data_IF_080633929438
#
_entry.id   IF_080633929438
#
_cell.length_a   1.000
_cell.length_b   1.000
_cell.length_c   1.000
_cell.angle_alpha   90.00
_cell.angle_beta   90.00
_cell.angle_gamma   90.00
#
_symmetry.space_group_name_H-M   'P 1'
#
loop_
_entity.id
_entity.type
_entity.pdbx_description
1 polymer ?
#
# COMPACT_ATOMS: atom_id res chain seq x y z
N UNK A 1 19.78 2.31 20.25
CA UNK A 1 19.55 3.25 18.99
C UNK A 1 18.23 3.83 18.21
N UNK A 2 18.44 2.05 17.63
CA UNK A 2 17.47 1.87 16.73
C UNK A 2 15.78 3.00 17.00
N UNK A 3 15.38 1.95 18.56
CA UNK A 3 14.17 2.51 19.07
C UNK A 3 13.91 4.45 19.36
N UNK A 4 14.96 4.82 19.80
CA UNK A 4 14.93 6.47 19.82
C UNK A 4 14.50 6.82 18.35
N UNK A 5 15.18 6.65 17.24
CA UNK A 5 15.31 7.43 15.95
C UNK A 5 13.28 6.94 15.85
N UNK A 6 12.72 5.62 16.27
CA UNK A 6 11.58 5.03 16.01
C UNK A 6 10.61 6.15 16.53
N UNK A 7 10.74 6.36 17.65
CA UNK A 7 10.23 7.60 18.62
C UNK A 7 10.46 8.61 17.61
N UNK A 8 11.59 9.34 17.50
CA UNK A 8 11.46 10.68 17.12
C UNK A 8 10.57 10.71 15.44
N UNK A 9 10.80 9.18 14.94
CA UNK A 9 10.14 9.62 13.31
C UNK A 9 8.35 9.45 13.81
N UNK A 10 8.05 8.82 14.94
CA UNK A 10 6.75 8.54 15.14
C UNK A 10 6.31 10.18 16.15
N UNK A 11 7.14 10.80 16.68
CA UNK A 11 6.86 12.44 17.50
C UNK A 11 7.08 13.04 16.01
N UNK A 12 7.34 12.99 15.21
CA UNK A 12 7.70 13.56 13.94
C UNK A 12 6.13 13.77 12.99
N UNK A 13 5.89 12.30 13.09
CA UNK A 13 4.13 12.31 12.56
C UNK A 13 3.26 12.58 13.29
N UNK A 14 3.52 13.38 14.55
CA UNK A 14 3.00 13.76 15.92
C UNK A 14 2.76 15.81 15.78
N UNK A 15 3.41 15.95 14.37
CA UNK A 15 3.09 17.38 14.47
C UNK A 15 2.22 18.17 14.34
N UNK A 16 0.51 17.68 14.41
CA UNK A 16 -0.19 18.69 14.77
C UNK A 16 -0.21 18.81 16.33
N UNK A 17 0.50 18.17 17.18
CA UNK A 17 0.30 18.21 18.52
C UNK A 17 0.90 19.51 18.63
N UNK A 18 2.16 19.23 18.00
CA UNK A 18 3.76 20.30 18.41
C UNK A 18 3.33 21.88 17.30
N UNK A 19 2.27 21.55 16.54
CA UNK A 19 1.06 23.16 16.21
C UNK A 19 0.58 23.52 17.21
N UNK A 20 0.01 22.45 18.25
CA UNK A 20 -0.88 23.44 19.32
C UNK A 20 0.02 24.01 20.34
N UNK A 21 1.08 23.34 20.79
CA UNK A 21 2.37 23.16 21.74
C UNK A 21 2.93 24.51 21.88
N UNK A 22 2.76 25.40 20.16
CA UNK A 22 3.76 25.94 19.92
C UNK A 22 2.60 27.17 19.93
N UNK A 23 1.42 26.91 19.92
CA UNK A 23 0.16 28.42 20.07
C UNK A 23 0.16 28.44 21.58
N UNK A 24 0.23 27.30 22.47
CA UNK A 24 0.09 27.98 23.64
C UNK A 24 1.31 28.27 24.03
N UNK A 25 2.67 27.99 23.53
CA UNK A 25 3.76 28.87 24.29
C UNK A 25 3.64 30.28 23.67
N UNK A 26 3.37 30.45 22.31
CA UNK A 26 3.05 31.88 21.73
C UNK A 26 2.46 32.64 22.93
N UNK A 27 1.28 32.16 23.22
CA UNK A 27 0.26 32.69 23.89
C UNK A 27 0.81 33.04 25.57
N UNK A 28 0.97 31.86 25.97
CA UNK A 28 2.31 32.31 27.10
C UNK A 28 3.20 33.61 27.32
N UNK A 29 4.51 33.42 26.02
CA UNK A 29 5.07 34.78 26.06
C UNK A 29 4.03 35.90 25.73
N UNK A 30 3.45 36.04 24.63
CA UNK A 30 2.29 37.33 24.80
C UNK A 30 2.05 37.76 25.88
N UNK A 31 1.07 36.84 26.44
CA UNK A 31 0.75 36.95 28.15
C UNK A 31 2.16 37.78 29.05
N UNK A 32 3.06 37.08 29.00
CA UNK A 32 3.69 37.48 30.05
C UNK A 32 4.80 38.62 29.79
N UNK A 33 4.71 38.93 28.45
CA UNK A 33 5.45 40.11 27.79
C UNK A 33 4.46 41.51 27.50
N UNK A 34 2.95 41.34 26.97
CA UNK A 34 2.01 42.58 27.11
C UNK A 34 0.86 42.20 27.98
N UNK A 35 0.82 42.55 29.36
CA UNK A 35 -0.05 42.02 30.25
C UNK A 35 -0.95 42.79 30.14
N UNK A 36 -1.03 44.56 29.46
CA UNK A 36 -1.75 45.57 29.40
C UNK A 36 -2.97 45.06 28.02
N UNK A 37 -2.69 44.18 26.67
CA UNK A 37 -3.24 43.98 26.08
C UNK A 37 -3.84 42.23 26.41
N UNK A 38 -3.70 42.08 27.17
CA UNK A 38 -3.91 40.68 27.21
C UNK A 38 -5.67 39.57 26.45
N UNK A 39 -6.52 40.57 26.67
CA UNK A 39 -7.87 40.37 26.73
C UNK A 39 -8.13 40.53 25.18
N UNK A 40 -7.68 41.41 24.42
CA UNK A 40 -7.57 41.99 22.80
C UNK A 40 -6.85 40.71 22.22
N UNK A 41 -5.80 40.55 22.70
CA UNK A 41 -5.18 39.48 22.24
C UNK A 41 -5.78 37.95 21.87
N UNK A 42 -6.35 37.77 23.25
CA UNK A 42 -6.70 36.24 23.37
C UNK A 42 -8.03 36.14 22.50
N UNK A 43 -8.78 37.66 22.20
CA UNK A 43 -9.80 37.64 21.53
C UNK A 43 -9.61 37.11 20.06
N UNK A 44 -9.05 38.04 19.62
CA UNK A 44 -8.00 37.90 18.13
C UNK A 44 -7.59 36.47 17.98
N UNK A 45 -6.93 35.86 18.83
CA UNK A 45 -5.81 34.51 18.30
C UNK A 45 -6.90 33.07 18.52
N UNK A 46 -8.03 33.52 19.31
CA UNK A 46 -9.07 32.67 19.35
C UNK A 46 -9.97 32.24 18.29
N UNK A 47 -10.39 33.80 17.58
CA UNK A 47 -11.02 34.19 15.75
C UNK A 47 -9.83 33.61 14.84
N UNK A 48 -8.76 33.79 14.97
CA UNK A 48 -8.18 33.33 14.22
C UNK A 48 -7.53 31.86 14.03
N UNK A 49 -7.70 31.71 15.32
CA UNK A 49 -7.41 29.94 15.05
C UNK A 49 -8.58 28.97 15.02
N UNK A 50 -9.99 29.42 15.28
CA UNK A 50 -10.83 29.10 14.64
C UNK A 50 -10.97 29.31 13.00
N UNK A 51 -11.00 30.20 12.56
CA UNK A 51 -11.01 30.53 11.41
C UNK A 51 -9.89 29.36 10.22
N UNK A 52 -8.66 29.60 10.99
CA UNK A 52 -7.10 28.90 9.99
C UNK A 52 -7.98 26.86 10.64
N UNK A 53 -8.41 27.13 11.81
CA UNK A 53 -9.04 25.38 11.48
C UNK A 53 -10.07 24.72 11.26
N UNK A 54 -10.95 25.88 11.16
CA UNK A 54 -11.98 25.79 9.84
C UNK A 54 -11.55 25.19 8.59
N UNK A 55 -10.91 26.39 7.67
CA UNK A 55 -10.03 26.35 6.97
C UNK A 55 -9.51 24.68 6.63
N UNK A 56 -8.54 24.54 7.30
CA UNK A 56 -7.72 23.25 7.72
C UNK A 56 -9.44 21.92 7.42
N UNK A 57 -9.92 21.92 7.95
CA UNK A 57 -10.81 21.13 8.20
C UNK A 57 -11.75 20.92 6.88
N UNK A 58 -12.15 22.06 6.12
CA UNK A 58 -12.63 22.40 4.87
C UNK A 58 -11.76 22.06 3.68
N UNK A 59 -10.76 22.36 3.46
CA UNK A 59 -9.62 21.61 2.56
C UNK A 59 -9.75 20.17 2.56
N UNK A 60 -9.36 19.88 3.69
CA UNK A 60 -9.00 18.04 4.40
C UNK A 60 -10.30 17.35 3.64
N UNK A 61 -11.80 17.99 3.89
CA UNK A 61 -13.04 17.97 3.42
C UNK A 61 -12.36 17.52 1.60
N UNK A 62 -12.73 18.91 0.87
CA UNK A 62 -12.39 18.17 -0.26
C UNK A 62 -10.85 17.25 -0.84
N UNK A 63 -9.60 17.31 -0.07
CA UNK A 63 -8.89 16.42 -0.16
C UNK A 63 -9.03 15.01 0.00
N UNK A 64 -9.90 14.42 0.63
CA UNK A 64 -10.13 13.36 1.42
C UNK A 64 -11.85 12.50 0.98
N UNK A 65 -12.56 13.38 0.37
CA UNK A 65 -13.78 12.70 0.19
C UNK A 65 -14.17 11.31 -0.38
N UNK A 66 -13.34 11.27 -0.96
CA UNK A 66 -13.49 9.82 -2.18
C UNK A 66 -12.94 8.28 -0.71
N UNK A 67 -11.98 9.16 0.44
CA UNK A 67 -10.98 7.90 1.30
C UNK A 67 -12.18 7.42 2.56
N UNK A 68 -12.76 8.59 2.55
CA UNK A 68 -13.64 9.06 4.49
C UNK A 68 -14.77 7.72 4.31
N UNK A 69 -15.50 7.42 3.39
CA UNK A 69 -16.53 6.17 3.84
C UNK A 69 -16.61 5.60 4.74
N UNK A 70 -15.46 4.69 5.10
CA UNK A 70 -15.51 3.44 5.67
C UNK A 70 -14.57 3.75 7.64
N UNK A 71 -13.87 4.32 7.04
CA UNK A 71 -13.19 5.08 8.42
C UNK A 71 -13.32 5.53 9.63
N UNK A 72 -14.28 5.26 10.47
CA UNK A 72 -14.55 6.35 11.70
C UNK A 72 -12.98 6.54 12.43
N UNK A 73 -13.08 8.09 12.47
CA UNK A 73 -11.98 8.83 13.29
C UNK A 73 -11.17 8.39 14.09
N UNK A 74 -11.98 7.49 15.01
CA UNK A 74 -11.93 7.39 16.44
C UNK A 74 -10.61 5.79 16.20
N UNK A 75 -11.41 4.87 15.20
CA UNK A 75 -10.52 4.10 14.74
C UNK A 75 -9.55 4.47 14.23
N UNK A 76 -8.90 5.24 13.90
CA UNK A 76 -7.79 5.50 13.23
C UNK A 76 -6.88 6.51 14.26
N UNK A 77 -7.14 7.25 15.25
CA UNK A 77 -6.46 7.31 16.37
C UNK A 77 -6.60 6.02 17.16
N UNK A 78 -7.23 5.53 17.68
CA UNK A 78 -6.51 4.40 18.09
C UNK A 78 -5.48 3.53 17.38
N UNK A 79 -5.47 3.16 16.03
CA UNK A 79 -4.68 2.41 15.14
C UNK A 79 -3.14 3.46 15.30
N UNK A 80 -3.36 4.76 15.65
CA UNK A 80 -2.08 5.54 15.90
C UNK A 80 -1.12 5.50 16.78
N UNK A 81 -2.34 5.09 18.13
CA UNK A 81 -1.85 4.85 19.41
C UNK A 81 -1.40 3.66 19.86
N UNK A 82 -1.94 2.54 18.51
CA UNK A 82 -1.44 0.97 18.46
C UNK A 82 -0.06 0.97 17.63
N UNK A 83 0.10 2.29 17.33
CA UNK A 83 1.67 2.17 16.23
C UNK A 83 2.66 2.34 16.80
N UNK A 84 2.12 2.86 19.01
CA UNK A 84 3.49 3.85 19.14
C UNK A 84 4.91 2.51 19.65
N UNK A 85 5.57 3.27 19.60
CA UNK A 85 7.12 2.23 19.32
C UNK A 85 7.61 0.99 20.64
N UNK A 86 6.73 1.68 21.37
CA UNK A 86 7.10 1.13 22.80
C UNK A 86 6.22 -0.42 23.09
N UNK A 87 5.51 -0.34 21.73
CA UNK A 87 4.54 -1.79 21.82
C UNK A 87 4.91 -2.94 20.90
N UNK A 88 5.61 -3.93 21.78
CA UNK A 88 6.12 -4.87 20.80
C UNK A 88 5.30 -5.66 20.36
N UNK A 89 5.46 -5.94 18.64
CA UNK A 89 4.86 -6.74 18.14
C UNK A 89 5.87 -7.87 17.22
N UNK A 90 5.21 -9.38 17.43
CA UNK A 90 6.02 -10.09 16.58
C UNK A 90 5.83 -10.14 15.52
N UNK A 91 6.60 -10.15 14.48
CA UNK A 91 7.07 -9.52 12.93
C UNK A 91 7.13 -11.70 12.26
N UNK A 92 6.13 -12.07 11.72
CA UNK A 92 6.61 -13.34 10.99
C UNK A 92 6.80 -13.09 9.20
N UNK A 93 8.25 -13.66 8.98
CA UNK A 93 9.15 -12.77 7.43
C UNK A 93 9.32 -14.64 7.01
N UNK A 94 8.31 -14.31 5.74
CA UNK A 94 8.14 -15.78 5.03
C UNK A 94 9.26 -15.45 3.93
N UNK A 95 10.09 -16.22 3.63
CA UNK A 95 11.21 -16.43 2.32
C UNK A 95 10.60 -17.51 1.26
N UNK A 96 10.09 -16.51 0.30
CA UNK A 96 9.86 -17.78 -0.82
C UNK A 96 11.26 -17.49 -2.11
N UNK A 97 11.00 -18.55 -2.60
CA UNK A 97 12.49 -18.81 -3.35
C UNK A 97 12.06 -19.25 -4.80
N UNK A 98 12.57 -18.81 -5.96
CA UNK A 98 12.35 -19.13 -7.26
C UNK A 98 12.92 -19.77 -8.27
N UNK A 99 12.60 -20.71 -8.79
CA UNK A 99 14.02 -21.46 -9.85
C UNK A 99 13.29 -21.42 -11.41
N UNK A 100 14.28 -21.09 -12.07
CA UNK A 100 14.25 -20.96 -13.48
C UNK A 100 14.51 -22.17 -14.66
N UNK A 101 13.84 -22.58 -15.36
CA UNK A 101 13.63 -23.53 -16.33
C UNK A 101 14.25 -23.00 -17.96
N UNK A 102 14.86 -23.70 -18.21
CA UNK A 102 15.74 -23.74 -20.27
C UNK A 102 15.14 -24.52 -20.95
N UNK A 103 14.81 -23.64 -22.22
CA UNK A 103 14.33 -24.64 -22.80
C UNK A 103 15.05 -24.64 -24.15
N UNK A 104 15.00 -25.68 -24.40
CA UNK A 104 15.71 -26.82 -26.13
C UNK A 104 14.99 -26.27 -27.03
N UNK A 105 15.36 -26.91 -28.45
CA UNK A 105 14.60 -26.26 -29.90
C UNK A 105 15.07 -28.01 -30.32
N UNK A 106 13.83 -28.64 -31.23
CA UNK A 106 14.22 -29.68 -31.53
C UNK A 106 14.25 -29.98 -32.84
N UNK A 107 14.46 -30.45 -33.70
CA UNK A 107 13.52 -30.63 -35.26
C UNK A 107 13.52 -31.98 -35.85
N UNK A 108 12.67 -31.95 -36.62
CA UNK A 108 12.40 -33.40 -37.49
C UNK A 108 12.05 -33.72 -38.47
N UNK A 109 12.78 -34.24 -39.31
CA UNK A 109 13.53 -34.97 -40.65
C UNK A 109 12.22 -36.63 -41.01
N UNK A 110 11.65 -36.25 -41.89
CA UNK A 110 11.04 -37.69 -42.63
C UNK A 110 11.01 -38.27 -43.76
N UNK A 111 11.07 -39.34 -43.95
CA UNK A 111 11.52 -39.84 -45.69
C UNK A 111 10.66 -40.79 -45.64
N UNK A 112 9.75 -40.34 -47.30
CA UNK A 112 8.63 -41.68 -47.53
C UNK A 112 9.27 -42.42 -48.20
N UNK A 113 8.69 -43.79 -48.37
CA UNK A 113 9.06 -45.10 -49.01
C UNK A 113 7.51 -45.63 -50.16
N UNK A 114 8.01 -46.26 -50.86
CA UNK A 114 6.89 -46.67 -51.78
C UNK A 114 6.79 -48.41 -52.01
N UNK A 115 5.80 -48.74 -51.23
CA UNK A 115 6.16 -50.48 -51.25
C UNK A 115 5.39 -51.13 -52.23
N UNK A 116 5.84 -52.22 -52.54
CA UNK A 116 5.54 -52.66 -54.21
C UNK A 116 4.58 -54.08 -53.59
N UNK A 117 5.30 -54.71 -52.93
CA UNK A 117 3.87 -55.79 -52.36
C UNK A 117 3.12 -55.75 -51.56
N UNK A 118 2.24 -56.54 -50.94
CA UNK A 118 1.16 -56.53 -50.35
C UNK A 118 1.64 -56.76 -49.03
N UNK A 119 2.40 -57.79 -48.32
CA UNK A 119 3.29 -57.91 -47.27
C UNK A 119 3.83 -56.68 -46.56
N UNK A 120 4.71 -56.13 -47.97
CA UNK A 120 5.39 -54.35 -47.39
C UNK A 120 4.24 -53.30 -47.27
N UNK A 121 3.42 -53.41 -47.72
CA UNK A 121 2.55 -52.73 -47.44
C UNK A 121 1.70 -52.66 -46.05
N UNK A 122 1.32 -54.11 -45.86
CA UNK A 122 1.26 -54.55 -44.19
C UNK A 122 2.08 -53.65 -43.11
N UNK A 123 3.35 -53.88 -43.45
CA UNK A 123 4.53 -53.57 -42.54
C UNK A 123 4.36 -52.25 -42.82
N UNK A 124 4.54 -51.46 -43.52
CA UNK A 124 4.81 -50.31 -44.22
C UNK A 124 3.76 -49.09 -43.02
N UNK A 125 2.33 -49.81 -43.04
CA UNK A 125 1.12 -49.55 -41.97
C UNK A 125 1.28 -49.48 -40.82
N UNK A 126 1.91 -50.89 -40.27
CA UNK A 126 2.27 -51.20 -38.61
C UNK A 126 3.18 -49.91 -38.31
N UNK A 127 3.88 -49.69 -38.91
CA UNK A 127 5.32 -48.74 -38.87
C UNK A 127 4.68 -47.25 -38.87
N UNK A 128 3.71 -46.76 -39.81
CA UNK A 128 2.56 -45.24 -39.87
C UNK A 128 2.57 -45.31 -38.62
N UNK A 129 1.57 -46.70 -38.30
CA UNK A 129 0.79 -46.60 -36.45
C UNK A 129 1.49 -46.41 -35.29
N UNK A 130 2.46 -47.01 -35.41
CA UNK A 130 3.86 -46.67 -34.23
C UNK A 130 4.23 -45.36 -34.32
N UNK A 131 4.42 -44.53 -35.67
CA UNK A 131 5.26 -43.74 -35.88
C UNK A 131 3.81 -42.50 -35.41
N UNK A 132 2.65 -42.64 -35.91
CA UNK A 132 1.45 -41.90 -35.37
C UNK A 132 1.28 -42.20 -33.68
N UNK A 133 1.73 -43.23 -33.40
CA UNK A 133 1.65 -43.32 -31.87
C UNK A 133 2.41 -42.60 -30.82
N UNK A 134 3.74 -42.51 -31.53
CA UNK A 134 4.97 -42.26 -31.01
C UNK A 134 5.00 -40.39 -30.97
N UNK A 135 4.83 -40.19 -32.24
CA UNK A 135 3.99 -38.58 -32.51
C UNK A 135 2.81 -37.96 -31.60
N UNK A 136 1.86 -38.67 -30.96
CA UNK A 136 0.63 -38.03 -30.25
C UNK A 136 1.55 -38.28 -29.27
N UNK A 137 1.95 -39.36 -28.49
CA UNK A 137 3.09 -39.48 -26.92
C UNK A 137 3.79 -38.03 -27.24
N UNK A 138 4.60 -37.64 -27.79
CA UNK A 138 5.62 -36.44 -27.94
C UNK A 138 4.58 -35.19 -28.09
N UNK A 139 3.66 -35.11 -28.66
CA UNK A 139 2.89 -33.87 -28.78
C UNK A 139 2.19 -33.88 -27.54
N UNK A 140 1.24 -35.09 -26.59
CA UNK A 140 1.19 -34.93 -25.40
C UNK A 140 1.80 -34.02 -24.42
N UNK A 141 2.94 -34.69 -24.38
CA UNK A 141 4.17 -34.63 -23.59
C UNK A 141 4.85 -32.44 -23.75
N UNK A 142 5.00 -31.96 -24.87
CA UNK A 142 5.02 -31.21 -25.26
C UNK A 142 3.78 -30.22 -24.89
N UNK A 143 2.69 -30.54 -24.44
CA UNK A 143 1.83 -29.52 -24.57
C UNK A 143 1.65 -29.70 -23.59
N UNK A 144 1.66 -30.98 -22.69
CA UNK A 144 2.04 -30.55 -21.05
C UNK A 144 2.69 -29.32 -20.58
N UNK A 145 3.95 -29.80 -20.73
CA UNK A 145 4.89 -29.01 -20.58
C UNK A 145 4.56 -27.38 -20.72
N UNK A 146 3.82 -27.10 -21.90
CA UNK A 146 3.60 -25.50 -22.58
C UNK A 146 2.48 -25.34 -21.45
N UNK A 147 1.72 -26.43 -21.12
CA UNK A 147 0.70 -25.89 -19.77
C UNK A 147 1.31 -25.47 -18.64
N UNK A 148 2.03 -26.48 -18.37
CA UNK A 148 2.93 -25.80 -17.07
C UNK A 148 3.85 -24.78 -16.97
N UNK A 149 4.17 -24.21 -18.58
CA UNK A 149 4.97 -23.38 -18.25
C UNK A 149 3.92 -21.70 -18.59
N UNK A 150 2.80 -21.87 -18.96
CA UNK A 150 1.93 -20.83 -18.98
C UNK A 150 1.25 -21.00 -17.66
N UNK A 151 1.38 -21.61 -17.01
CA UNK A 151 0.46 -22.09 -15.67
C UNK A 151 1.78 -20.70 -14.76
N UNK A 152 2.76 -21.41 -15.02
CA UNK A 152 4.00 -20.68 -13.55
C UNK A 152 4.17 -19.32 -14.60
N UNK A 153 3.95 -18.77 -15.71
CA UNK A 153 4.03 -17.60 -16.13
C UNK A 153 2.69 -16.69 -15.90
N UNK A 154 1.89 -17.28 -15.54
CA UNK A 154 0.45 -16.72 -15.21
C UNK A 154 0.36 -16.88 -13.28
N UNK A 155 1.07 -17.74 -12.77
CA UNK A 155 1.56 -17.32 -11.27
C UNK A 155 2.19 -16.63 -11.14
N UNK A 156 3.21 -16.02 -11.79
CA UNK A 156 4.15 -14.99 -11.73
C UNK A 156 3.26 -13.35 -11.82
N UNK A 157 2.65 -13.60 -12.95
CA UNK A 157 2.50 -12.42 -13.23
C UNK A 157 0.65 -11.69 -12.16
N UNK A 158 0.27 -12.60 -11.16
CA UNK A 158 -0.52 -13.12 -10.32
C UNK A 158 -0.01 -11.91 -9.32
N UNK A 159 1.16 -13.13 -8.72
CA UNK A 159 2.10 -12.56 -7.71
C UNK A 159 2.35 -11.11 -8.02
N UNK A 160 3.30 -10.58 -9.26
CA UNK A 160 3.38 -9.74 -9.57
C UNK A 160 2.52 -8.36 -9.12
N UNK A 161 1.25 -8.74 -9.80
CA UNK A 161 0.03 -7.77 -9.83
C UNK A 161 -0.13 -7.97 -8.21
N UNK A 162 0.04 -8.81 -7.81
CA UNK A 162 -1.08 -8.40 -5.90
C UNK A 162 0.42 -7.73 -5.37
N UNK A 163 1.79 -7.76 -5.64
CA UNK A 163 2.96 -6.96 -5.15
C UNK A 163 2.74 -5.59 -5.65
N UNK A 164 2.45 -5.04 -7.06
CA UNK A 164 1.99 -4.07 -7.44
C UNK A 164 0.33 -3.37 -6.26
N UNK A 165 -0.29 -4.32 -6.10
CA UNK A 165 -1.71 -3.86 -5.54
C UNK A 165 -1.22 -3.35 -3.94
N UNK A 166 -0.37 -4.35 -3.48
CA UNK A 166 0.20 -4.13 -1.73
C UNK A 166 1.04 -2.44 -1.97
N UNK A 167 1.76 -2.24 -3.54
CA UNK A 167 2.10 -0.75 -2.89
C UNK A 167 1.70 0.16 -3.37
N UNK A 168 -0.27 0.26 -4.31
CA UNK A 168 -1.01 0.84 -4.25
C UNK A 168 -1.65 1.03 -2.89
N UNK A 169 -1.76 0.06 -2.08
CA UNK A 169 -2.30 0.09 -1.19
C UNK A 169 -1.49 0.80 -0.05
N UNK A 170 -0.52 1.04 -0.14
CA UNK A 170 0.43 1.40 0.88
C UNK A 170 0.79 2.86 0.52
N UNK A 171 1.01 3.56 -0.83
CA UNK A 171 0.51 4.65 -1.24
C UNK A 171 -0.50 5.54 -0.38
N UNK A 172 -1.82 4.57 -0.96
CA UNK A 172 -3.15 5.16 -0.57
C UNK A 172 -3.08 5.92 1.01
N UNK A 173 -2.78 4.56 1.32
CA UNK A 173 -2.47 4.90 3.10
C UNK A 173 -1.35 5.94 3.37
N UNK A 174 -0.47 6.05 3.03
CA UNK A 174 0.54 6.96 3.03
C UNK A 174 -0.51 8.64 2.54
N UNK A 175 -0.78 8.68 1.84
CA UNK A 175 -1.48 9.93 1.17
C UNK A 175 -2.96 9.90 2.22
N UNK A 176 -3.60 8.91 2.69
CA UNK A 176 -4.54 9.09 3.43
C UNK A 176 -4.15 9.57 5.06
N UNK A 177 -2.98 8.78 5.38
CA UNK A 177 -2.49 9.22 6.66
C UNK A 177 -2.08 10.90 7.01
N UNK A 178 -1.91 11.38 5.82
CA UNK A 178 -1.48 12.69 5.38
C UNK A 178 -2.50 13.94 5.77
N UNK A 179 -3.42 13.78 4.90
CA UNK A 179 -5.01 13.83 5.09
C UNK A 179 -5.58 14.05 6.76
N UNK A 180 -5.68 12.84 6.77
CA UNK A 180 -6.36 12.71 8.68
C UNK A 180 -5.70 13.76 8.99
N UNK A 181 -4.17 13.81 9.43
CA UNK A 181 -3.37 15.02 10.30
C UNK A 181 -3.91 15.91 10.13
N UNK A 182 -3.82 16.73 8.87
CA UNK A 182 -4.66 17.92 9.07
C UNK A 182 -6.09 18.07 9.40
N UNK A 183 -6.85 16.81 9.22
CA UNK A 183 -8.62 17.11 10.22
C UNK A 183 -8.18 17.24 11.72
N UNK A 184 -7.21 16.69 12.29
CA UNK A 184 -7.29 16.28 13.57
C UNK A 184 -6.57 17.89 14.33
N UNK A 185 -5.68 18.30 13.07
CA UNK A 185 -5.01 19.52 13.49
C UNK A 185 -6.13 20.73 13.00
N UNK A 186 -7.13 20.48 11.99
CA UNK A 186 -7.73 21.63 12.25
C UNK A 186 -9.14 21.25 12.97
N UNK A 187 -9.48 20.66 13.61
CA UNK A 187 -10.04 20.05 14.72
C UNK A 187 -9.92 20.37 16.29
N UNK A 188 -8.54 20.36 16.34
CA UNK A 188 -7.71 20.55 17.71
C UNK A 188 -8.00 21.86 17.77
N UNK A 189 -7.53 22.50 16.37
CA UNK A 189 -7.50 24.26 16.35
C UNK A 189 -8.77 25.02 16.39
N UNK A 190 -9.59 24.53 16.24
CA UNK A 190 -11.22 24.97 16.55
C UNK A 190 -11.51 24.40 17.67
N UNK A 191 -11.34 23.70 18.92
CA UNK A 191 -11.33 23.67 19.98
C UNK A 191 -10.65 24.47 21.08
N UNK A 192 -9.28 24.24 20.68
CA UNK A 192 -8.75 25.02 21.41
C UNK A 192 -8.68 26.78 21.31
N UNK A 193 -9.02 26.76 19.90
CA UNK A 193 -9.38 28.43 19.89
C UNK A 193 -10.81 28.50 20.57
N UNK A 194 -12.36 27.93 20.71
CA UNK A 194 -13.27 27.62 21.80
C UNK A 194 -13.27 27.53 23.03
N UNK A 195 -11.87 26.78 23.63
CA UNK A 195 -11.90 27.20 24.44
C UNK A 195 -11.25 28.48 24.97
N UNK A 196 -10.16 29.16 24.25
CA UNK A 196 -9.01 30.35 24.52
C UNK A 196 -9.93 31.80 24.42
N UNK A 197 -11.40 31.43 23.72
CA UNK A 197 -12.47 32.66 23.43
C UNK A 197 -13.21 32.44 24.91
N UNK A 198 -13.61 31.68 25.27
CA UNK A 198 -14.23 31.23 26.05
C UNK A 198 -13.59 31.99 27.33
N UNK A 199 -12.59 31.38 28.04
CA UNK A 199 -11.51 31.80 29.10
C UNK A 199 -11.61 33.19 28.94
N UNK A 200 -11.10 33.93 27.81
CA UNK A 200 -10.92 35.47 27.54
C UNK A 200 -12.32 36.11 27.46
N UNK A 201 -13.59 35.98 27.46
CA UNK A 201 -14.78 36.58 27.64
C UNK A 201 -15.59 36.70 29.48
#
# INVERSE_FOLDING_TARGET
MQAIIRLLKWLWRAWPLFGILLLIFTRFLLIYYFSFIASSTDKFLSLASQIIGGLFILHSIDSNIGIINDKKLFSIFSNYLQEFPLIKRSVVVQAHGASIAISSATAKASVSRNPISIEEKLEYLQDQIETIKRDIELQSKDLNAKIDRCSNELNIKIQDTKLALEKIDSKIKEVSIGGISEQIFGVLLMVYGAISGYVAS
#
